data_IF_687158027121
#
_entry.id   IF_687158027121
#
_cell.length_a   1.000
_cell.length_b   1.000
_cell.length_c   1.000
_cell.angle_alpha   90.00
_cell.angle_beta   90.00
_cell.angle_gamma   90.00
#
_symmetry.space_group_name_H-M   'P 1'
#
loop_
_entity.id
_entity.type
_entity.pdbx_description
1 polymer ?
#
# COMPACT_ATOMS: atom_id res chain seq x y z
N UNK A 1 6.75 -49.37 -41.45
CA UNK A 1 6.49 -50.35 -41.25
C UNK A 1 6.95 -50.29 -39.46
N UNK A 2 5.63 -51.14 -38.43
CA UNK A 2 4.00 -51.07 -38.59
C UNK A 2 3.82 -51.20 -37.02
N UNK A 3 2.86 -50.78 -37.04
CA UNK A 3 1.44 -50.86 -35.97
C UNK A 3 1.86 -51.79 -34.46
N UNK A 4 1.17 -50.41 -33.54
CA UNK A 4 0.59 -50.59 -32.77
C UNK A 4 -0.48 -51.26 -32.26
N UNK A 5 -0.71 -51.26 -30.97
CA UNK A 5 -1.66 -51.63 -29.80
C UNK A 5 -1.61 -50.79 -29.07
N UNK A 6 -2.69 -50.36 -27.83
CA UNK A 6 -3.83 -50.60 -27.91
C UNK A 6 -4.53 -52.07 -26.78
N UNK A 7 -5.85 -51.65 -26.04
CA UNK A 7 -5.89 -50.68 -24.93
C UNK A 7 -6.55 -51.36 -23.88
N UNK A 8 -7.44 -51.06 -23.24
CA UNK A 8 -7.59 -49.35 -22.69
C UNK A 8 -7.28 -49.23 -20.61
N UNK A 9 -7.93 -49.04 -19.83
CA UNK A 9 -8.88 -47.41 -19.40
C UNK A 9 -8.85 -47.13 -18.52
N UNK A 10 -9.65 -45.94 -18.42
CA UNK A 10 -10.90 -45.57 -17.74
C UNK A 10 -10.83 -45.79 -15.96
N UNK A 11 -11.62 -45.28 -15.17
CA UNK A 11 -12.19 -43.55 -15.73
C UNK A 11 -11.84 -42.44 -14.68
N UNK A 12 -12.31 -41.05 -14.64
CA UNK A 12 -12.82 -40.02 -14.01
C UNK A 12 -13.84 -40.43 -13.16
N UNK A 13 -13.89 -39.67 -12.34
CA UNK A 13 -15.67 -38.59 -11.86
C UNK A 13 -14.72 -37.36 -11.49
N UNK A 14 -15.41 -36.13 -11.62
CA UNK A 14 -15.12 -34.72 -11.16
C UNK A 14 -15.33 -34.46 -10.04
N UNK A 15 -14.55 -33.16 -9.15
CA UNK A 15 -15.11 -32.12 -8.63
C UNK A 15 -14.39 -30.96 -9.24
N UNK A 16 -15.61 -29.71 -9.43
CA UNK A 16 -15.24 -28.49 -9.98
C UNK A 16 -15.21 -27.16 -8.86
N UNK A 17 -14.08 -27.00 -8.36
CA UNK A 17 -13.58 -26.14 -8.18
C UNK A 17 -13.81 -24.69 -8.75
N UNK A 18 -14.86 -24.00 -9.00
CA UNK A 18 -14.44 -22.24 -10.07
C UNK A 18 -14.10 -21.76 -8.86
N UNK A 19 -12.68 -21.41 -8.72
CA UNK A 19 -12.17 -20.37 -8.14
C UNK A 19 -12.10 -19.45 -9.27
N UNK A 20 -12.67 -18.03 -9.25
CA UNK A 20 -12.95 -17.08 -10.41
C UNK A 20 -11.80 -16.17 -9.68
N UNK A 21 -10.67 -16.05 -9.96
CA UNK A 21 -9.89 -14.99 -10.32
C UNK A 21 -10.24 -13.39 -10.60
N UNK A 22 -10.42 -12.18 -9.70
CA UNK A 22 -10.50 -11.14 -10.32
C UNK A 22 -9.29 -10.35 -10.92
N UNK A 23 -9.47 -10.83 -12.18
CA UNK A 23 -8.20 -10.25 -13.00
C UNK A 23 -8.45 -8.26 -13.01
N UNK A 24 -6.96 -7.91 -12.53
CA UNK A 24 -6.50 -6.49 -12.78
C UNK A 24 -6.63 -5.89 -13.80
N UNK A 25 -7.27 -4.58 -14.60
CA UNK A 25 -6.77 -4.27 -16.00
C UNK A 25 -5.34 -3.57 -15.70
N UNK A 26 -4.72 -4.22 -16.91
CA UNK A 26 -3.37 -3.62 -17.02
C UNK A 26 -3.62 -2.23 -17.57
N UNK A 27 -2.83 -1.06 -16.98
CA UNK A 27 -2.98 0.33 -17.23
C UNK A 27 -2.26 0.38 -18.35
N UNK A 28 -2.46 0.37 -19.47
CA UNK A 28 -1.36 0.59 -21.00
C UNK A 28 -1.38 2.26 -21.23
N UNK A 29 -0.39 2.71 -21.85
CA UNK A 29 -0.43 4.25 -22.11
C UNK A 29 0.68 4.49 -22.72
N UNK A 30 0.47 4.72 -23.87
CA UNK A 30 1.16 5.61 -24.75
C UNK A 30 1.37 5.69 -26.13
N UNK A 31 0.65 6.20 -27.17
CA UNK A 31 0.94 6.95 -27.78
C UNK A 31 -0.05 8.61 -27.96
N UNK A 32 0.68 9.71 -28.69
CA UNK A 32 0.24 10.44 -28.91
C UNK A 32 0.02 10.88 -30.69
N UNK A 33 -1.52 12.02 -30.85
CA UNK A 33 -1.65 12.45 -31.91
C UNK A 33 -2.78 13.13 -31.44
N UNK A 34 -3.14 14.31 -32.08
CA UNK A 34 -3.83 15.60 -31.66
C UNK A 34 -5.25 15.37 -33.13
N UNK A 35 -6.74 16.17 -32.43
CA UNK A 35 -7.61 16.43 -33.18
C UNK A 35 -8.41 17.29 -31.92
N UNK A 36 -9.01 17.92 -33.18
CA UNK A 36 -9.67 19.11 -32.39
C UNK A 36 -10.90 18.94 -31.43
N UNK A 37 -11.19 19.95 -30.44
CA UNK A 37 -12.18 20.18 -29.93
C UNK A 37 -13.45 20.03 -30.02
N UNK A 38 -13.91 19.93 -28.78
CA UNK A 38 -15.55 20.22 -28.66
C UNK A 38 -15.97 20.61 -26.82
N UNK A 39 -16.06 21.54 -26.67
CA UNK A 39 -16.34 22.13 -25.35
C UNK A 39 -17.82 21.67 -25.03
N UNK A 40 -18.06 20.64 -23.76
CA UNK A 40 -18.93 20.20 -23.03
C UNK A 40 -18.66 20.07 -21.71
N UNK A 41 -19.40 20.25 -20.70
CA UNK A 41 -19.77 20.77 -19.41
C UNK A 41 -19.76 19.74 -18.69
N UNK A 42 -18.17 19.08 -18.41
CA UNK A 42 -18.15 18.02 -17.32
C UNK A 42 -18.65 18.60 -16.35
N UNK A 43 -19.68 18.14 -15.25
CA UNK A 43 -20.10 18.76 -13.68
C UNK A 43 -18.52 18.59 -12.71
N UNK A 44 -18.24 19.10 -12.27
CA UNK A 44 -17.10 18.55 -11.07
C UNK A 44 -17.85 17.23 -10.22
N UNK A 45 -16.99 16.00 -9.72
CA UNK A 45 -18.00 15.43 -8.69
C UNK A 45 -17.50 15.74 -7.40
N UNK A 46 -18.36 15.58 -6.26
CA UNK A 46 -18.89 16.72 -5.30
C UNK A 46 -17.31 16.39 -4.22
N UNK A 47 -16.51 15.18 -3.97
CA UNK A 47 -15.44 15.44 -3.29
C UNK A 47 -14.62 16.10 -3.09
N UNK A 48 -14.43 17.35 -3.91
CA UNK A 48 -13.34 18.28 -4.21
C UNK A 48 -13.42 19.37 -3.51
N UNK A 49 -14.96 19.36 -2.52
CA UNK A 49 -15.02 20.61 -1.31
C UNK A 49 -14.53 20.08 0.16
N UNK A 50 -14.55 18.59 0.48
CA UNK A 50 -14.83 18.26 1.90
C UNK A 50 -13.06 18.20 2.16
N UNK A 51 -11.95 17.65 1.21
CA UNK A 51 -10.59 17.16 0.93
C UNK A 51 -9.54 19.00 1.12
N UNK A 52 -10.35 19.76 1.03
CA UNK A 52 -9.89 21.45 1.23
C UNK A 52 -10.35 22.16 2.53
N UNK A 53 -11.65 21.86 3.16
CA UNK A 53 -11.78 21.78 4.66
C UNK A 53 -10.50 20.89 5.80
N UNK A 54 -10.74 19.84 5.52
CA UNK A 54 -9.86 19.00 6.73
C UNK A 54 -8.13 19.93 6.67
N UNK A 55 -7.26 19.70 5.33
CA UNK A 55 -6.22 20.74 5.17
C UNK A 55 -5.95 21.36 5.93
N UNK A 56 -7.19 23.03 6.74
CA UNK A 56 -7.10 23.85 7.03
C UNK A 56 -7.36 24.06 8.24
N UNK A 57 -8.34 22.79 8.50
CA UNK A 57 -8.88 22.06 10.25
C UNK A 57 -7.13 21.74 10.84
N UNK A 58 -6.65 20.82 10.63
CA UNK A 58 -5.52 20.66 11.43
C UNK A 58 -4.83 21.42 11.81
N UNK A 59 -4.25 21.98 11.15
CA UNK A 59 -2.93 23.24 11.09
C UNK A 59 -3.64 24.32 12.09
N UNK A 60 -4.81 24.47 12.15
CA UNK A 60 -5.76 25.53 13.46
C UNK A 60 -6.09 25.22 14.61
N UNK A 61 -6.20 23.53 14.65
CA UNK A 61 -6.74 22.82 15.70
C UNK A 61 -5.77 22.79 16.64
N UNK A 62 -4.58 22.85 16.72
CA UNK A 62 -3.43 22.09 17.56
C UNK A 62 -2.99 23.66 18.45
N UNK A 63 -3.90 24.74 18.30
CA UNK A 63 -3.84 26.07 19.17
C UNK A 63 -4.74 26.11 20.18
N UNK A 64 -5.79 25.06 19.82
CA UNK A 64 -7.20 24.99 21.22
C UNK A 64 -7.04 24.21 22.01
N UNK A 65 -5.58 22.98 21.87
CA UNK A 65 -6.36 22.11 23.19
C UNK A 65 -6.69 21.02 22.74
N UNK A 66 -7.81 20.76 21.74
CA UNK A 66 -8.53 19.82 22.02
C UNK A 66 -7.96 18.58 20.50
N UNK A 67 -6.77 18.29 20.34
CA UNK A 67 -6.03 17.68 19.70
C UNK A 67 -6.61 16.59 18.99
N UNK A 68 -6.93 16.57 17.59
CA UNK A 68 -7.11 15.18 16.94
C UNK A 68 -5.73 14.65 16.64
N UNK A 69 -5.34 13.44 16.87
CA UNK A 69 -4.15 12.44 16.83
C UNK A 69 -3.84 12.76 15.30
N UNK A 70 -2.78 11.99 14.87
CA UNK A 70 -2.49 12.00 13.24
C UNK A 70 -3.17 10.87 13.03
N UNK A 71 -2.96 9.75 13.74
CA UNK A 71 -3.89 8.80 13.24
C UNK A 71 -5.47 9.22 12.79
N UNK A 72 -6.30 9.59 13.71
CA UNK A 72 -7.41 10.26 13.39
C UNK A 72 -7.63 10.85 12.03
N UNK A 73 -7.12 11.87 12.06
CA UNK A 73 -6.83 12.55 10.40
C UNK A 73 -6.55 11.43 9.66
N UNK A 74 -5.31 10.91 9.08
CA UNK A 74 -5.46 9.96 8.51
C UNK A 74 -6.31 8.93 8.15
N UNK A 75 -7.26 8.53 9.27
CA UNK A 75 -7.90 8.12 9.26
C UNK A 75 -9.27 8.15 8.57
N UNK A 76 -9.41 9.53 8.44
CA UNK A 76 -10.90 9.99 8.09
C UNK A 76 -10.15 10.82 6.45
N UNK A 77 -9.22 10.78 6.13
CA UNK A 77 -8.18 10.82 4.88
C UNK A 77 -8.78 9.64 4.17
N UNK A 78 -8.14 8.30 4.81
CA UNK A 78 -8.20 7.50 4.07
C UNK A 78 -9.77 6.78 3.65
N UNK A 79 -10.82 6.58 4.76
CA UNK A 79 -11.52 6.12 4.48
C UNK A 79 -12.41 7.36 3.45
N UNK A 80 -12.42 8.37 3.19
CA UNK A 80 -13.24 9.34 2.21
C UNK A 80 -12.29 8.99 0.85
N UNK A 81 -11.28 8.44 0.58
CA UNK A 81 -10.73 8.12 -0.40
C UNK A 81 -11.27 6.38 -1.09
N UNK A 82 -10.58 5.58 -0.03
CA UNK A 82 -10.42 4.06 -0.41
C UNK A 82 -12.04 2.71 -0.03
N UNK A 83 -13.07 4.20 0.98
CA UNK A 83 -14.16 2.44 1.11
C UNK A 83 -15.23 2.84 0.45
N UNK A 84 -15.85 3.97 -0.43
CA UNK A 84 -16.65 3.42 -1.48
C UNK A 84 -15.94 2.85 -2.88
N UNK A 85 -15.07 3.71 -2.98
CA UNK A 85 -14.33 3.38 -4.27
C UNK A 85 -13.59 1.99 -4.59
N UNK A 86 -12.92 1.72 -3.58
CA UNK A 86 -12.17 0.71 -3.34
C UNK A 86 -11.77 0.13 -2.37
N UNK A 87 -13.09 -0.89 -1.87
CA UNK A 87 -13.51 -1.04 -0.44
C UNK A 87 -12.56 -2.76 -0.39
N UNK A 88 -11.84 -2.95 -0.53
CA UNK A 88 -10.65 -4.27 -0.58
C UNK A 88 -9.39 -3.29 -0.41
N UNK A 89 -8.98 -2.28 -0.93
CA UNK A 89 -7.60 -1.61 -0.64
C UNK A 89 -7.90 -1.03 1.27
N UNK A 90 -9.54 -0.52 1.00
CA UNK A 90 -9.95 -0.17 2.62
C UNK A 90 -9.65 -1.29 3.88
N UNK A 91 -10.65 -2.44 3.30
CA UNK A 91 -10.47 -3.45 4.14
C UNK A 91 -8.79 -3.91 4.62
N UNK A 92 -8.31 -3.73 3.65
CA UNK A 92 -6.56 -4.32 3.65
C UNK A 92 -5.91 -2.86 4.43
N UNK A 93 -5.96 -1.42 4.17
CA UNK A 93 -5.70 -0.64 5.05
C UNK A 93 -6.04 -0.67 6.76
N UNK A 94 -7.09 -1.08 6.79
CA UNK A 94 -7.53 -1.05 8.12
C UNK A 94 -6.94 -2.61 8.79
N UNK A 95 -6.52 -3.61 8.15
CA UNK A 95 -5.52 -4.63 8.48
C UNK A 95 -3.97 -3.93 8.83
N UNK A 96 -3.65 -3.45 7.94
CA UNK A 96 -2.13 -2.93 8.19
C UNK A 96 -2.62 -1.96 9.15
N UNK A 97 -3.36 -0.94 9.52
CA UNK A 97 -4.07 -0.55 10.33
C UNK A 97 -3.54 -0.93 11.95
N UNK A 98 -4.38 -1.88 11.82
CA UNK A 98 -4.52 -3.08 13.14
C UNK A 98 -3.06 -3.28 13.91
N UNK A 99 -1.98 -3.76 13.08
CA UNK A 99 -0.64 -4.64 13.12
C UNK A 99 0.14 -3.19 13.36
N UNK A 100 -0.02 -2.15 13.01
CA UNK A 100 0.54 -0.69 13.43
C UNK A 100 0.37 -0.09 14.72
N UNK A 101 -1.08 -0.54 15.24
CA UNK A 101 -1.24 -0.83 16.68
C UNK A 101 -0.70 -1.36 17.80
N UNK A 102 -0.50 -2.72 17.13
CA UNK A 102 0.59 -3.97 18.22
C UNK A 102 1.42 -4.03 18.13
N UNK A 103 2.33 -2.51 17.43
CA UNK A 103 3.95 -2.67 17.54
C UNK A 103 3.72 -0.91 18.17
N UNK A 104 3.13 -0.63 19.01
CA UNK A 104 3.11 0.38 19.59
C UNK A 104 4.26 0.85 20.82
N UNK A 105 4.00 -0.28 21.29
CA UNK A 105 5.56 -0.59 22.57
C UNK A 105 6.81 -0.30 21.93
N UNK A 106 7.00 -1.07 20.95
CA UNK A 106 8.38 -0.95 20.11
C UNK A 106 8.50 0.39 19.74
N UNK A 107 7.50 1.15 19.19
CA UNK A 107 8.01 2.42 18.65
C UNK A 107 7.61 3.72 19.35
N UNK A 108 6.89 3.74 20.48
CA UNK A 108 7.08 4.73 21.80
C UNK A 108 6.22 5.81 21.05
N UNK A 109 6.85 7.11 21.03
CA UNK A 109 6.11 8.53 20.43
C UNK A 109 6.48 8.14 18.59
N UNK A 110 6.69 7.50 17.92
CA UNK A 110 6.54 7.30 16.98
C UNK A 110 5.24 6.56 16.57
N UNK A 111 4.23 6.01 17.65
CA UNK A 111 3.37 5.17 17.21
C UNK A 111 2.18 5.57 16.86
N UNK A 112 1.84 6.56 16.96
CA UNK A 112 0.65 7.80 16.18
C UNK A 112 1.18 8.00 14.60
N UNK A 113 2.41 8.18 14.57
CA UNK A 113 2.89 8.10 12.93
C UNK A 113 2.80 7.04 12.30
N UNK A 114 3.42 5.63 12.83
CA UNK A 114 3.25 4.11 12.35
C UNK A 114 1.85 4.06 12.03
N UNK A 115 0.64 4.18 13.16
CA UNK A 115 -0.73 4.23 13.12
C UNK A 115 -1.18 4.90 12.10
N UNK A 116 -0.81 6.39 11.44
CA UNK A 116 -0.77 7.22 10.87
C UNK A 116 -0.78 6.44 9.32
N UNK A 117 0.65 6.44 8.87
CA UNK A 117 0.88 6.24 8.04
C UNK A 117 0.02 4.52 7.51
N UNK A 118 -0.06 3.50 8.29
CA UNK A 118 -0.39 1.81 8.13
C UNK A 118 -2.10 2.20 7.46
N UNK A 119 -2.62 3.47 7.92
CA UNK A 119 -4.67 3.39 7.47
C UNK A 119 -4.16 4.17 5.97
N UNK A 120 -3.33 4.93 5.54
CA UNK A 120 -3.06 5.83 4.84
C UNK A 120 -2.10 5.16 3.77
N UNK A 121 -1.38 3.96 3.56
CA UNK A 121 -0.22 3.46 2.77
C UNK A 121 -0.95 3.73 1.21
N UNK A 122 -1.77 3.07 1.40
CA UNK A 122 -2.82 2.95 -0.01
C UNK A 122 -3.73 3.45 -0.83
N UNK A 123 -3.71 5.31 -0.56
CA UNK A 123 -4.24 6.03 -0.69
C UNK A 123 -3.75 6.45 -2.40
N UNK A 124 -2.43 6.16 -2.85
CA UNK A 124 -1.95 6.63 -3.95
C UNK A 124 -2.79 5.55 -5.15
N UNK A 125 -3.77 4.69 -4.59
CA UNK A 125 -4.81 3.58 -5.44
C UNK A 125 -6.00 4.56 -6.06
N UNK A 126 -6.16 5.69 -5.34
CA UNK A 126 -7.62 6.40 -5.65
C UNK A 126 -7.23 7.32 -7.07
N UNK A 127 -7.86 7.78 -8.05
CA UNK A 127 -7.59 8.78 -8.74
C UNK A 127 -7.36 10.25 -8.95
N UNK A 128 -7.64 10.28 -7.38
CA UNK A 128 -7.40 11.77 -7.25
C UNK A 128 -6.00 11.99 -6.22
N UNK A 129 -5.50 11.09 -6.09
CA UNK A 129 -3.95 10.58 -5.98
C UNK A 129 -2.80 10.55 -6.42
N UNK A 130 -3.18 9.71 -7.68
CA UNK A 130 -2.43 9.22 -9.10
C UNK A 130 -2.02 10.29 -9.76
N UNK A 131 -0.69 10.11 -10.23
CA UNK A 131 0.02 10.85 -10.49
C UNK A 131 1.29 10.76 -11.19
N UNK A 132 1.86 9.55 -10.59
CA UNK A 132 3.09 9.02 -11.90
C UNK A 132 2.21 6.87 -12.27
N UNK A 133 1.02 6.29 -11.33
CA UNK A 133 0.97 4.93 -11.78
C UNK A 133 1.87 4.38 -10.29
N UNK A 134 2.52 4.93 -9.65
CA UNK A 134 3.54 4.41 -8.90
C UNK A 134 2.75 4.43 -7.12
N UNK A 135 2.01 4.23 -6.57
CA UNK A 135 0.92 4.11 -5.27
C UNK A 135 1.86 4.77 -4.10
N UNK A 136 3.20 4.26 -3.84
CA UNK A 136 3.65 4.61 -3.00
C UNK A 136 4.09 6.37 -3.02
N UNK A 137 4.84 6.67 -4.16
CA UNK A 137 4.63 8.11 -4.66
C UNK A 137 3.41 8.70 -4.68
N UNK A 138 2.41 8.28 -5.00
CA UNK A 138 1.16 9.14 -5.39
C UNK A 138 0.69 9.52 -4.31
N UNK A 139 0.99 8.28 -3.27
CA UNK A 139 0.05 8.31 -2.21
C UNK A 139 0.77 9.51 -1.03
N UNK A 140 1.79 9.79 -1.03
CA UNK A 140 3.22 10.08 -0.21
C UNK A 140 3.02 11.85 -0.94
N UNK A 141 2.96 12.24 -2.67
CA UNK A 141 2.52 13.28 -3.02
C UNK A 141 1.39 13.77 -2.80
N UNK A 142 0.09 12.99 -2.67
CA UNK A 142 -1.06 13.07 -2.60
C UNK A 142 -1.16 13.77 -0.82
N UNK A 143 -0.60 13.19 -0.13
CA UNK A 143 -0.83 13.63 1.49
C UNK A 143 -0.12 14.87 1.30
N UNK A 144 1.24 15.19 0.96
CA UNK A 144 2.02 16.06 0.68
C UNK A 144 0.71 18.00 0.22
N UNK A 145 0.25 17.17 -0.73
CA UNK A 145 -0.70 18.19 -1.40
C UNK A 145 -2.32 18.30 -0.50
N UNK A 146 -2.28 17.82 0.41
CA UNK A 146 -3.30 18.02 1.91
C UNK A 146 -2.56 18.56 3.22
N UNK A 147 -1.91 18.72 2.75
CA UNK A 147 -0.80 19.04 3.89
C UNK A 147 -0.53 18.72 5.25
N UNK A 148 -0.58 17.18 4.95
CA UNK A 148 -0.02 16.05 5.93
C UNK A 148 1.12 16.25 6.42
N UNK A 149 1.94 15.98 7.60
CA UNK A 149 3.20 15.87 8.38
C UNK A 149 3.99 14.79 7.47
N UNK A 150 5.46 16.04 7.38
CA UNK A 150 6.53 15.13 6.33
C UNK A 150 7.38 13.80 6.22
N UNK A 151 7.14 13.56 7.72
CA UNK A 151 7.64 11.90 8.00
C UNK A 151 6.77 11.43 7.25
N UNK A 152 5.13 11.45 7.73
CA UNK A 152 4.31 10.47 7.41
C UNK A 152 4.10 10.29 5.94
N UNK A 153 4.15 11.64 4.82
CA UNK A 153 4.56 11.77 3.49
C UNK A 153 5.52 10.31 2.80
N UNK A 154 6.78 10.60 3.94
CA UNK A 154 7.64 9.95 3.82
C UNK A 154 7.58 8.46 3.54
N UNK A 155 7.43 8.04 5.02
CA UNK A 155 6.68 6.60 5.47
C UNK A 155 6.07 5.66 4.22
N UNK A 156 5.19 6.48 3.77
CA UNK A 156 3.88 6.34 2.75
C UNK A 156 4.65 6.05 1.45
N UNK A 157 5.61 7.15 1.53
CA UNK A 157 6.19 6.91 -0.06
C UNK A 157 7.30 5.87 -0.07
N UNK A 158 7.79 5.71 0.45
CA UNK A 158 8.66 4.45 0.69
C UNK A 158 8.69 2.97 1.69
N UNK A 159 7.45 2.76 1.43
CA UNK A 159 7.45 1.57 2.61
C UNK A 159 7.58 0.12 1.18
N UNK A 160 7.27 -0.97 1.56
CA UNK A 160 7.67 -1.92 0.89
C UNK A 160 8.51 -2.06 -0.20
N UNK A 161 8.71 -2.12 -1.48
CA UNK A 161 9.10 -2.46 -2.38
C UNK A 161 9.14 -1.26 -3.58
N UNK A 162 8.66 0.33 -2.86
CA UNK A 162 9.00 1.60 -3.31
C UNK A 162 10.27 1.59 -3.97
N UNK A 163 11.27 1.73 -3.58
CA UNK A 163 13.04 1.74 -3.82
C UNK A 163 12.61 1.04 -5.56
N UNK A 164 12.71 0.12 -5.08
CA UNK A 164 13.10 -1.12 -6.64
C UNK A 164 11.47 -0.68 -7.89
N UNK A 165 10.25 -0.71 -7.35
CA UNK A 165 9.49 -0.15 -8.33
C UNK A 165 9.79 1.20 -8.93
N UNK A 166 9.95 2.01 -8.39
CA UNK A 166 10.56 3.51 -8.87
C UNK A 166 11.71 3.00 -9.25
N UNK A 167 12.30 2.72 -8.96
CA UNK A 167 14.10 2.04 -10.05
C UNK A 167 13.60 1.40 -11.37
N UNK A 168 13.10 0.55 -11.44
CA UNK A 168 12.06 -0.30 -12.92
C UNK A 168 11.11 0.82 -13.64
N UNK A 169 10.51 2.05 -12.86
CA UNK A 169 9.94 2.95 -13.88
C UNK A 169 10.21 4.47 -14.17
N UNK A 170 11.79 4.56 -13.76
CA UNK A 170 12.60 5.22 -13.68
C UNK A 170 12.22 6.61 -13.25
N UNK A 171 11.78 6.24 -11.76
CA UNK A 171 10.85 7.44 -10.23
C UNK A 171 11.48 7.07 -9.66
N UNK A 172 13.34 6.95 -9.20
CA UNK A 172 14.26 7.24 -8.77
C UNK A 172 14.03 8.81 -8.09
N UNK A 173 14.23 9.33 -9.11
CA UNK A 173 14.11 11.38 -8.47
C UNK A 173 13.16 11.32 -8.03
N UNK A 174 11.86 10.68 -7.88
CA UNK A 174 10.65 11.42 -7.86
C UNK A 174 10.48 10.74 -6.07
N UNK A 175 11.00 9.52 -5.77
CA UNK A 175 10.73 9.12 -4.58
C UNK A 175 12.22 9.58 -3.76
N UNK A 176 13.42 10.25 -4.63
CA UNK A 176 14.01 11.16 -3.67
C UNK A 176 13.38 12.60 -3.31
N UNK A 177 12.31 13.04 -3.57
CA UNK A 177 11.75 14.08 -3.13
C UNK A 177 11.26 13.69 -1.32
N UNK A 178 11.53 12.26 -1.12
CA UNK A 178 10.90 11.70 0.52
C UNK A 178 12.64 11.77 1.12
N UNK A 179 12.83 12.61 2.03
CA UNK A 179 13.72 12.12 2.49
C UNK A 179 13.46 10.86 3.56
N UNK A 180 14.44 10.10 3.58
CA UNK A 180 14.18 8.73 4.47
C UNK A 180 13.74 8.99 6.15
N UNK A 181 13.16 8.67 6.33
CA UNK A 181 12.79 8.22 8.19
C UNK A 181 13.60 7.83 8.68
N UNK A 182 14.54 8.53 10.26
CA UNK A 182 15.25 7.44 10.95
C UNK A 182 14.31 6.36 12.02
N UNK A 183 14.78 5.50 12.39
CA UNK A 183 14.29 4.55 13.20
C UNK A 183 13.69 3.26 12.04
N UNK A 184 12.87 2.69 12.81
CA UNK A 184 12.26 1.53 12.49
C UNK A 184 10.68 1.50 11.55
N UNK A 185 10.56 3.60 11.53
CA UNK A 185 9.17 3.22 10.99
C UNK A 185 8.89 2.56 9.18
N UNK A 186 9.92 2.97 8.44
CA UNK A 186 10.02 2.07 7.33
C UNK A 186 10.25 0.56 7.37
N UNK A 187 10.61 0.05 8.55
CA UNK A 187 10.79 -1.38 8.31
C UNK A 187 9.11 -1.91 9.19
N UNK A 188 8.49 -0.72 9.71
CA UNK A 188 7.17 -1.21 10.64
C UNK A 188 6.15 -1.37 9.70
N UNK A 189 6.44 -0.46 8.46
CA UNK A 189 5.07 -0.19 7.54
C UNK A 189 5.16 -1.26 6.35
N UNK A 190 6.46 -1.41 6.55
CA UNK A 190 6.82 -2.69 5.56
C UNK A 190 6.67 -4.14 6.19
N UNK A 191 6.62 -4.16 7.49
CA UNK A 191 6.06 -5.43 8.11
C UNK A 191 4.62 -5.75 8.17
N UNK A 192 3.66 -4.31 8.31
CA UNK A 192 2.19 -4.45 8.84
C UNK A 192 1.87 -4.54 7.34
N UNK A 193 2.11 -4.23 5.86
CA UNK A 193 1.74 -4.53 4.64
C UNK A 193 1.98 -6.04 4.16
N UNK A 194 2.94 -6.48 4.82
CA UNK A 194 3.60 -7.89 4.47
C UNK A 194 2.69 -9.17 5.30
N UNK A 195 2.26 -8.32 6.27
CA UNK A 195 1.69 -9.41 7.12
C UNK A 195 0.12 -9.24 6.97
N UNK A 196 -0.49 -8.24 6.32
CA UNK A 196 -1.39 -8.44 6.44
C UNK A 196 -2.42 -8.72 4.39
N UNK A 197 -3.60 -9.58 4.44
CA UNK A 197 -4.12 -9.69 2.85
C UNK A 197 -4.80 -8.70 2.31
N UNK A 198 -4.74 -9.30 1.07
CA UNK A 198 -5.97 -8.26 0.41
C UNK A 198 -6.89 -7.99 0.89
N UNK A 199 -7.62 -8.72 1.32
CA UNK A 199 -8.74 -9.04 2.31
C UNK A 199 -9.08 -8.89 3.40
N UNK A 200 -7.70 -8.38 3.93
CA UNK A 200 -7.86 -7.86 5.62
C UNK A 200 -7.58 -9.32 6.40
N UNK A 201 -7.32 -10.13 5.99
CA UNK A 201 -6.87 -11.27 7.16
C UNK A 201 -5.07 -10.78 7.38
N UNK A 202 -4.63 -11.46 8.79
CA UNK A 202 -3.36 -11.84 9.33
C UNK A 202 -3.11 -13.09 8.31
N UNK A 203 -1.40 -12.81 8.00
CA UNK A 203 -0.84 -13.33 6.78
C UNK A 203 0.84 -13.43 7.16
N UNK A 204 1.53 -14.47 6.82
CA UNK A 204 2.95 -14.17 6.76
C UNK A 204 3.54 -13.60 5.95
N UNK A 205 4.38 -12.90 6.21
CA UNK A 205 5.37 -11.91 5.00
C UNK A 205 5.99 -13.12 3.85
N UNK A 206 6.24 -13.93 3.91
CA UNK A 206 7.10 -15.31 3.20
C UNK A 206 5.93 -15.71 2.07
N UNK A 207 4.77 -16.12 2.82
CA UNK A 207 3.54 -16.37 1.91
C UNK A 207 2.97 -15.52 1.71
N UNK A 208 3.00 -14.12 1.41
CA UNK A 208 2.62 -12.58 1.19
C UNK A 208 3.30 -12.27 0.20
N UNK A 209 4.44 -12.14 0.13
CA UNK A 209 5.91 -12.31 -1.14
C UNK A 209 5.39 -13.53 -2.17
N UNK A 210 5.01 -14.70 -1.86
CA UNK A 210 4.89 -15.77 -3.16
C UNK A 210 3.66 -15.30 -3.37
N UNK A 211 2.32 -14.76 -2.55
CA UNK A 211 0.75 -14.16 -3.31
C UNK A 211 1.21 -13.31 -4.42
N UNK A 212 1.61 -12.17 -3.47
CA UNK A 212 2.05 -11.19 -4.59
C UNK A 212 2.84 -11.38 -6.22
N UNK A 213 4.23 -12.47 -5.92
CA UNK A 213 4.61 -13.08 -6.78
C UNK A 213 3.38 -13.92 -8.16
N UNK A 214 3.09 -14.54 -7.74
CA UNK A 214 1.79 -15.69 -7.96
C UNK A 214 1.10 -14.67 -8.89
N UNK A 215 0.58 -13.49 -8.19
CA UNK A 215 -0.48 -12.87 -8.70
C UNK A 215 -0.43 -11.43 -10.09
N UNK A 216 1.12 -11.57 -9.74
CA UNK A 216 1.22 -10.67 -10.93
C UNK A 216 2.52 -11.22 -12.12
N UNK A 217 3.50 -11.83 -12.01
CA UNK A 217 3.74 -12.69 -13.13
C UNK A 217 5.02 -11.71 -13.46
N UNK A 218 6.09 -12.51 -14.27
CA UNK A 218 6.93 -12.05 -14.79
C UNK A 218 7.56 -10.94 -15.65
N UNK A 219 6.36 -10.60 -16.15
CA UNK A 219 6.29 -9.38 -17.63
C UNK A 219 5.71 -8.08 -16.43
N UNK A 220 5.35 -8.42 -15.23
CA UNK A 220 5.11 -7.43 -14.52
C UNK A 220 6.12 -6.29 -13.78
N UNK A 221 5.75 -4.86 -13.60
CA UNK A 221 7.07 -4.19 -12.82
C UNK A 221 6.90 -4.78 -11.16
N UNK A 222 5.23 -5.00 -10.72
CA UNK A 222 5.81 -5.12 -9.09
C UNK A 222 6.18 -6.87 -8.91
N UNK A 223 6.45 -7.10 -10.15
CA UNK A 223 6.93 -8.96 -9.86
C UNK A 223 8.65 -8.96 -9.77
N UNK A 224 8.78 -7.78 -10.81
CA UNK A 224 10.46 -7.71 -10.82
C UNK A 224 10.59 -6.90 -9.58
N UNK A 225 10.33 -5.99 -9.14
CA UNK A 225 10.59 -5.16 -8.10
C UNK A 225 10.35 -6.14 -6.77
N UNK A 226 9.18 -6.68 -6.45
CA UNK A 226 9.26 -7.50 -5.09
C UNK A 226 10.53 -8.65 -5.55
N UNK A 227 10.96 -9.24 -6.60
CA UNK A 227 11.87 -10.18 -6.48
C UNK A 227 13.24 -9.74 -6.26
N UNK A 228 13.09 -8.31 -6.49
CA UNK A 228 14.80 -7.84 -6.15
C UNK A 228 14.57 -7.80 -4.81
N UNK A 229 13.78 -7.02 -4.32
CA UNK A 229 13.22 -6.32 -2.64
C UNK A 229 13.26 -7.72 -1.52
N UNK A 230 13.01 -8.83 -2.19
CA UNK A 230 12.56 -10.47 -1.53
C UNK A 230 13.67 -10.00 -0.08
N UNK A 231 15.10 -10.33 -0.56
CA UNK A 231 15.81 -10.18 0.45
C UNK A 231 16.63 -9.28 1.03
N UNK A 232 15.56 -8.18 1.05
CA UNK A 232 15.69 -6.78 2.39
C UNK A 232 14.11 -6.84 2.83
N UNK A 233 13.12 -7.14 1.77
CA UNK A 233 11.60 -7.13 2.35
C UNK A 233 11.67 -8.52 4.28
N UNK A 234 12.64 -8.92 3.80
CA UNK A 234 12.23 -10.34 4.64
C UNK A 234 13.53 -10.28 5.93
N UNK A 235 14.72 -8.76 6.03
CA UNK A 235 15.65 -8.42 7.07
C UNK A 235 14.98 -7.11 7.37
N UNK A 236 13.69 -6.55 6.85
CA UNK A 236 13.04 -6.08 7.18
C UNK A 236 11.71 -6.16 8.58
N UNK A 237 11.37 -7.33 7.88
CA UNK A 237 10.45 -8.08 8.78
C UNK A 237 11.03 -8.54 10.19
N UNK A 238 11.92 -9.57 9.97
CA UNK A 238 12.68 -9.55 10.91
C UNK A 238 13.71 -8.52 12.21
N UNK A 239 14.05 -7.38 11.53
CA UNK A 239 14.01 -6.43 12.21
C UNK A 239 13.04 -6.07 13.27
N UNK A 240 11.95 -5.87 12.67
CA UNK A 240 10.34 -6.19 13.70
C UNK A 240 9.81 -7.45 14.85
N UNK A 241 10.58 -8.24 14.08
CA UNK A 241 10.41 -9.34 14.97
C UNK A 241 11.09 -9.02 16.15
N UNK A 242 12.15 -9.16 15.86
CA UNK A 242 13.46 -8.98 17.17
C UNK A 242 13.11 -7.81 18.02
N UNK A 243 12.90 -6.91 17.43
CA UNK A 243 12.60 -5.28 17.81
C UNK A 243 11.00 -5.66 19.33
N UNK A 244 10.20 -6.34 18.38
CA UNK A 244 9.01 -6.42 19.67
C UNK A 244 9.50 -7.31 20.44
N UNK A 245 10.30 -8.67 20.18
CA UNK A 245 10.86 -9.58 20.96
C UNK A 245 11.35 -8.73 22.24
N UNK A 246 12.64 -7.93 22.27
CA UNK A 246 13.38 -6.92 23.12
C UNK A 246 12.31 -6.02 23.84
N UNK A 247 11.17 -5.50 23.44
CA UNK A 247 10.54 -4.78 24.22
C UNK A 247 9.60 -5.58 24.86
N UNK A 248 8.68 -6.53 24.56
CA UNK A 248 8.47 -7.68 25.40
C UNK A 248 8.58 -7.96 26.69
N UNK A 249 10.06 -8.12 26.55
CA UNK A 249 11.51 -9.29 27.31
C UNK A 249 11.60 -7.51 28.17
N UNK A 250 11.74 -6.37 28.26
CA UNK A 250 11.51 -5.40 28.70
C UNK A 250 10.37 -4.84 29.48
N UNK A 251 9.03 -5.22 29.34
CA UNK A 251 8.26 -5.06 29.97
C UNK A 251 7.93 -6.30 31.06
N UNK A 252 8.80 -6.92 31.52
CA UNK A 252 8.27 -8.61 32.17
C UNK A 252 9.79 -7.94 33.49
N UNK A 253 10.71 -6.69 33.77
CA UNK A 253 11.72 -6.82 34.18
C UNK A 253 11.26 -5.45 35.12
#
# INVERSE_FOLDING_TARGET
>A
MTCCHACATGASPSARGCHQSPHWPPSTGSHAGPCDGHSQHLKRPAGSSLVRAWAGLYERQQTKGEGMTLTSWAYDVAEGLLADSLPKRWAHSQQVYRQALDLAPMLGDDADLLAAAAIAHDVGYADVAVSTGQHMIDGGRYLQRVGADRRLCAVVALHTSSPWEAAELGLSDALNEFVPVPGYLVDAITYCDLSSSPDGQPVDPEDRLEEVLRRYGPGHVVFRAVSAARPELLRMVQRVRDGVTASSAHELN
#
